data_IF_633505083445
#
_entry.id   IF_633505083445
#
_cell.length_a   1.000
_cell.length_b   1.000
_cell.length_c   1.000
_cell.angle_alpha   90.00
_cell.angle_beta   90.00
_cell.angle_gamma   90.00
#
_symmetry.space_group_name_H-M   'P 1'
#
loop_
_entity.id
_entity.type
_entity.pdbx_description
1 polymer ?
#
# COMPACT_ATOMS: atom_id res chain seq x y z
N UNK A 1 10.90 -0.77 6.38
CA UNK A 1 9.76 0.24 6.33
C UNK A 1 10.73 1.58 7.02
N UNK A 2 11.28 1.31 8.20
CA UNK A 2 11.94 2.58 8.80
C UNK A 2 13.26 3.23 7.78
N UNK A 3 13.64 3.11 7.14
CA UNK A 3 14.63 3.31 5.86
C UNK A 3 14.43 3.95 4.71
N UNK A 4 12.82 3.45 4.50
CA UNK A 4 11.89 4.17 3.60
C UNK A 4 11.55 5.46 4.02
N UNK A 5 11.00 5.86 5.34
CA UNK A 5 10.65 6.44 6.00
C UNK A 5 11.90 7.48 6.16
N UNK A 6 12.68 7.48 6.77
CA UNK A 6 13.77 8.01 6.63
C UNK A 6 14.16 9.09 5.58
N UNK A 7 14.38 8.45 4.32
CA UNK A 7 14.88 8.62 3.15
C UNK A 7 13.43 9.43 2.77
N UNK A 8 12.10 8.96 2.71
CA UNK A 8 11.26 9.90 2.20
C UNK A 8 11.05 11.14 2.92
N UNK A 9 11.30 11.28 5.14
CA UNK A 9 11.72 12.34 5.29
C UNK A 9 12.93 13.34 4.94
N UNK A 10 13.46 12.93 4.90
CA UNK A 10 15.54 13.34 4.42
C UNK A 10 14.66 14.72 2.42
N UNK A 11 13.85 13.65 1.94
CA UNK A 11 13.38 14.28 0.74
C UNK A 11 12.28 15.10 0.99
N UNK A 12 11.72 15.62 2.18
CA UNK A 12 10.71 16.38 2.24
C UNK A 12 9.12 16.29 1.51
N UNK A 13 8.79 14.69 1.92
CA UNK A 13 7.86 13.64 1.40
C UNK A 13 7.08 13.74 2.43
N UNK A 14 5.98 13.67 1.91
CA UNK A 14 4.65 13.98 3.63
C UNK A 14 4.11 12.62 3.55
N UNK A 15 4.88 11.59 3.24
CA UNK A 15 4.81 9.99 3.51
C UNK A 15 5.24 8.85 2.58
N UNK A 16 4.57 7.80 2.99
CA UNK A 16 4.94 6.59 1.57
C UNK A 16 3.33 5.78 1.27
N UNK A 17 3.09 6.21 -0.17
CA UNK A 17 2.31 5.07 -0.50
C UNK A 17 2.73 3.59 -1.18
N UNK A 18 1.91 2.58 -1.24
CA UNK A 18 1.98 1.77 -1.67
C UNK A 18 0.52 0.85 -2.30
N UNK A 19 1.14 -0.15 -3.43
CA UNK A 19 -0.54 -1.19 -3.54
C UNK A 19 -0.10 -2.49 -3.24
N UNK A 20 -1.27 -2.84 -3.03
CA UNK A 20 -0.86 -4.70 -2.67
C UNK A 20 -2.34 -5.17 -2.90
N UNK A 21 -2.51 -6.22 -3.38
CA UNK A 21 -3.19 -6.96 -3.33
C UNK A 21 -4.00 -7.53 -2.41
N UNK A 22 -5.47 -7.64 -2.53
CA UNK A 22 -6.32 -8.30 -1.24
C UNK A 22 -6.37 -9.63 -0.91
N UNK A 23 -5.64 -10.27 -1.72
CA UNK A 23 -5.41 -11.60 -1.78
C UNK A 23 -3.57 -11.66 -1.11
N UNK A 24 -3.14 -10.85 -1.06
CA UNK A 24 -2.08 -10.56 -0.36
C UNK A 24 -2.41 -10.10 1.19
N UNK A 25 -2.91 -11.16 2.12
CA UNK A 25 -3.06 -10.60 3.53
C UNK A 25 -1.79 -10.75 4.22
N UNK A 26 -1.01 -11.49 4.51
CA UNK A 26 0.29 -11.19 4.98
C UNK A 26 0.48 -9.68 4.51
N UNK A 27 1.11 -9.18 3.80
CA UNK A 27 1.27 -8.02 3.87
C UNK A 27 0.13 -6.67 4.07
N UNK A 28 -0.77 -6.71 3.78
CA UNK A 28 -2.21 -6.09 4.73
C UNK A 28 -1.90 -5.72 5.83
N UNK A 29 -1.51 -7.06 6.47
CA UNK A 29 -1.00 -6.64 8.32
C UNK A 29 0.12 -5.93 8.40
N UNK A 30 1.04 -6.55 7.32
CA UNK A 30 2.49 -6.31 7.87
C UNK A 30 2.34 -4.61 7.55
N UNK A 31 1.74 -3.97 6.91
CA UNK A 31 1.64 -2.59 6.16
C UNK A 31 0.61 -2.34 7.82
N UNK A 32 -0.32 -2.56 7.74
CA UNK A 32 -1.40 -1.97 9.18
C UNK A 32 -0.46 -1.76 10.46
N UNK A 33 0.55 -2.87 10.85
CA UNK A 33 1.07 -3.11 11.65
C UNK A 33 2.37 -2.05 11.63
N UNK A 34 3.07 -1.64 10.77
CA UNK A 34 3.57 -0.35 10.36
C UNK A 34 3.25 0.61 9.96
N UNK A 35 1.59 0.73 10.78
CA UNK A 35 0.88 2.31 10.70
C UNK A 35 0.51 3.04 9.31
N UNK A 36 0.41 1.61 8.34
CA UNK A 36 -0.12 2.29 7.16
C UNK A 36 -1.73 2.24 7.68
N UNK A 37 -2.37 3.35 6.57
CA UNK A 37 -4.11 2.86 6.86
C UNK A 37 -4.61 3.10 4.89
N UNK A 38 -5.41 1.95 5.15
CA UNK A 38 -5.86 1.86 3.61
C UNK A 38 -6.94 2.87 3.23
N UNK A 39 -6.34 3.72 2.03
CA UNK A 39 -6.80 5.01 1.70
C UNK A 39 -7.69 4.54 0.15
N UNK A 40 -7.71 3.61 -0.09
CA UNK A 40 -8.57 3.36 -1.80
C UNK A 40 -8.28 1.52 -1.67
N UNK A 41 -9.44 1.49 -2.62
CA UNK A 41 -9.66 0.25 -3.37
C UNK A 41 -10.54 0.18 -4.81
N UNK A 42 -9.17 -0.24 -5.54
CA UNK A 42 -9.78 -0.40 -6.67
C UNK A 42 -9.64 -1.78 -7.13
N UNK A 43 -11.30 -1.90 -7.62
CA UNK A 43 -11.78 -3.42 -8.12
C UNK A 43 -11.89 -3.81 -9.52
N UNK A 44 -11.01 -2.70 -10.36
CA UNK A 44 -10.73 -3.03 -11.78
C UNK A 44 -9.30 -2.84 -12.43
N UNK A 45 -8.10 -2.20 -11.38
CA UNK A 45 -7.24 -2.04 -11.53
C UNK A 45 -6.40 -3.54 -12.71
N UNK A 46 -6.65 -4.79 -11.78
CA UNK A 46 -6.22 -6.07 -12.66
C UNK A 46 -7.41 -6.53 -13.77
N UNK A 47 -8.68 -6.14 -14.14
CA UNK A 47 -9.37 -6.58 -14.66
C UNK A 47 -8.96 -7.08 -15.90
N UNK A 48 -8.00 -6.55 -16.64
CA UNK A 48 -7.05 -7.25 -18.16
C UNK A 48 -5.95 -8.51 -17.64
N UNK A 49 -5.73 -8.41 -16.38
CA UNK A 49 -4.65 -9.69 -15.84
C UNK A 49 -4.81 -10.86 -15.67
N UNK A 50 -4.23 -11.49 -15.80
CA UNK A 50 -4.86 -12.94 -14.91
C UNK A 50 -5.46 -12.94 -13.62
N UNK A 51 -4.71 -12.19 -12.78
CA UNK A 51 -5.18 -12.10 -11.56
C UNK A 51 -6.50 -10.92 -11.37
N UNK A 52 -7.91 -11.01 -12.39
CA UNK A 52 -8.48 -9.93 -12.82
C UNK A 52 -9.67 -10.33 -11.68
N UNK A 53 -9.69 -11.52 -10.94
CA UNK A 53 -10.39 -11.73 -9.27
C UNK A 53 -10.06 -10.52 -8.08
N UNK A 54 -8.71 -10.08 -8.34
CA UNK A 54 -8.25 -9.76 -7.25
C UNK A 54 -8.22 -8.09 -7.49
N UNK A 55 -8.31 -7.37 -6.64
CA UNK A 55 -8.58 -6.35 -6.13
C UNK A 55 -6.86 -5.56 -5.41
N UNK A 56 -7.21 -3.90 -6.35
CA UNK A 56 -5.87 -3.42 -5.68
C UNK A 56 -6.26 -2.66 -4.57
N UNK A 57 -5.37 -2.68 -3.45
CA UNK A 57 -5.61 -1.96 -1.81
C UNK A 57 -4.50 -1.44 -2.31
N UNK A 58 -4.98 0.33 -1.72
CA UNK A 58 -4.02 1.29 -2.06
C UNK A 58 -3.85 1.67 -0.27
N UNK A 59 -3.06 1.96 0.13
CA UNK A 59 -2.19 2.33 1.92
C UNK A 59 -1.16 2.95 1.60
N UNK A 60 -1.52 4.15 2.92
CA UNK A 60 -1.27 5.38 3.18
C UNK A 60 -0.30 5.47 4.48
N UNK A 61 1.06 5.84 4.93
CA UNK A 61 1.47 5.99 5.86
C UNK A 61 1.71 7.93 5.78
N UNK A 62 1.28 8.34 6.66
CA UNK A 62 1.86 9.98 6.94
C UNK A 62 2.78 10.08 7.80
N UNK A 63 3.63 11.17 8.20
CA UNK A 63 4.14 11.94 9.02
C UNK A 63 3.81 12.54 10.17
#
# INVERSE_FOLDING_TARGET
MEQAAQWAKQNNLAGLMLETQDVNVSACRFYAKNGFVIGGVDNMLYSNLPTASEQAVFCYYRF
#
